data_IF_251107963266
#
_entry.id   IF_251107963266
#
_cell.length_a   1.000
_cell.length_b   1.000
_cell.length_c   1.000
_cell.angle_alpha   90.00
_cell.angle_beta   90.00
_cell.angle_gamma   90.00
#
_symmetry.space_group_name_H-M   'P 1'
#
loop_
_entity.id
_entity.type
_entity.pdbx_description
1 polymer ?
#
# COMPACT_ATOMS: atom_id res chain seq x y z
N UNK A 1 4.83 11.38 17.79
CA UNK A 1 3.66 10.35 18.09
C UNK A 1 4.17 9.49 19.71
N UNK A 2 5.47 8.63 19.52
CA UNK A 2 5.68 8.07 20.64
C UNK A 2 5.66 9.17 21.55
N UNK A 3 6.66 10.00 21.63
CA UNK A 3 6.21 11.31 23.01
C UNK A 3 5.27 11.36 23.41
N UNK A 4 3.57 11.20 23.15
CA UNK A 4 2.76 11.42 23.56
C UNK A 4 2.09 10.34 24.17
N UNK A 5 2.55 9.22 24.29
CA UNK A 5 2.61 7.84 24.87
C UNK A 5 2.36 8.10 26.11
N UNK A 6 1.84 7.79 27.37
CA UNK A 6 2.17 7.55 28.62
C UNK A 6 3.09 6.16 29.08
N UNK A 7 3.55 6.35 29.81
CA UNK A 7 4.29 5.08 30.12
C UNK A 7 3.16 3.61 30.12
N UNK A 8 3.57 2.24 29.80
CA UNK A 8 3.34 1.36 29.41
C UNK A 8 1.94 1.27 28.22
N UNK A 9 2.11 2.39 27.81
CA UNK A 9 0.67 3.10 26.53
C UNK A 9 1.08 2.27 25.23
N UNK A 10 -0.14 2.08 24.13
CA UNK A 10 0.38 1.41 23.45
C UNK A 10 0.28 2.02 21.86
N UNK A 11 0.89 1.93 21.25
CA UNK A 11 0.97 2.13 19.50
C UNK A 11 0.49 1.22 18.63
N UNK A 12 -0.74 1.57 17.50
CA UNK A 12 -0.96 0.38 16.36
C UNK A 12 -0.66 1.69 15.64
N UNK A 13 0.28 0.48 14.95
CA UNK A 13 0.26 1.70 12.97
C UNK A 13 -0.23 0.16 11.77
N UNK A 14 -0.93 0.80 10.70
CA UNK A 14 -1.29 -0.10 10.55
C UNK A 14 -0.82 0.84 8.55
N UNK A 15 -0.13 -0.06 8.00
CA UNK A 15 0.49 0.88 6.62
C UNK A 15 0.72 -0.12 5.75
N UNK A 16 0.60 0.58 4.46
CA UNK A 16 0.76 -1.06 3.17
C UNK A 16 2.17 -1.15 3.35
N UNK A 17 2.51 -2.08 2.25
CA UNK A 17 3.38 -2.61 1.94
C UNK A 17 2.85 -3.31 0.68
N UNK A 18 3.75 -2.36 -0.59
CA UNK A 18 3.24 -2.79 -1.52
C UNK A 18 4.13 -4.03 -2.48
N UNK A 19 5.22 -4.53 -1.75
CA UNK A 19 5.83 -5.80 -2.65
C UNK A 19 5.02 -6.84 -3.16
N UNK A 20 3.80 -6.97 -3.25
CA UNK A 20 3.45 -7.84 -4.15
C UNK A 20 3.19 -7.29 -5.51
N UNK A 21 2.61 -5.90 -5.79
CA UNK A 21 3.01 -5.61 -6.91
C UNK A 21 3.83 -5.50 -7.86
N UNK A 22 5.60 -5.59 -7.10
CA UNK A 22 6.66 -6.16 -8.22
C UNK A 22 6.88 -7.65 -9.04
N UNK A 23 5.21 -8.47 -8.77
CA UNK A 23 5.53 -9.74 -8.98
C UNK A 23 4.14 -10.10 -10.08
N UNK A 24 3.20 -9.01 -9.90
CA UNK A 24 1.77 -8.68 -10.18
C UNK A 24 2.22 -9.19 -12.04
N UNK A 25 0.86 -9.78 -12.02
CA UNK A 25 0.71 -10.65 -13.44
C UNK A 25 -0.65 -9.66 -14.04
N UNK A 26 -1.11 -9.47 -15.37
CA UNK A 26 0.04 -9.90 -16.45
C UNK A 26 0.83 -8.49 -16.16
N UNK A 27 2.20 -8.38 -17.50
CA UNK A 27 3.31 -7.23 -17.38
C UNK A 27 2.61 -5.98 -17.20
N UNK A 28 1.64 -5.37 -18.00
CA UNK A 28 0.77 -4.21 -18.10
C UNK A 28 0.33 -3.79 -16.79
N UNK A 29 0.09 -4.90 -16.07
CA UNK A 29 -0.34 -4.06 -14.38
C UNK A 29 0.84 -3.80 -13.26
N UNK A 30 1.60 -5.11 -14.04
CA UNK A 30 3.25 -4.65 -13.27
C UNK A 30 4.16 -3.10 -13.37
N UNK A 31 3.71 -2.66 -15.01
CA UNK A 31 4.11 -1.85 -15.24
C UNK A 31 3.40 -0.31 -15.14
N UNK A 32 1.73 -0.83 -15.01
CA UNK A 32 1.06 0.34 -13.89
C UNK A 32 1.28 0.80 -12.70
N UNK A 33 1.47 -0.27 -11.37
CA UNK A 33 2.35 -0.60 -10.34
C UNK A 33 3.37 0.35 -10.37
N UNK A 34 4.49 -0.14 -11.49
CA UNK A 34 5.72 0.90 -11.61
C UNK A 34 5.84 1.94 -11.56
N UNK A 35 4.89 2.50 -12.67
CA UNK A 35 4.66 4.09 -12.71
C UNK A 35 4.24 4.52 -11.60
N UNK A 36 3.17 3.79 -10.92
CA UNK A 36 2.77 4.34 -9.67
C UNK A 36 3.67 4.57 -8.49
N UNK A 37 4.51 3.62 -8.47
CA UNK A 37 5.63 3.57 -7.21
C UNK A 37 6.69 4.59 -7.65
N UNK A 38 6.80 5.12 -9.04
CA UNK A 38 7.61 6.16 -9.36
C UNK A 38 6.73 7.66 -9.23
N UNK A 39 5.73 7.74 -9.72
CA UNK A 39 4.78 8.65 -9.07
C UNK A 39 4.68 8.88 -8.08
N UNK A 40 4.26 8.39 -6.57
CA UNK A 40 4.36 8.34 -5.45
C UNK A 40 5.94 8.85 -4.44
N UNK A 41 6.60 8.23 -5.36
CA UNK A 41 8.08 8.60 -4.16
C UNK A 41 8.47 9.96 -4.70
N UNK A 42 7.52 10.70 -6.30
CA UNK A 42 8.30 11.96 -6.60
C UNK A 42 7.15 13.04 -5.47
N UNK A 43 6.25 12.53 -5.09
CA UNK A 43 5.47 12.69 -3.51
C UNK A 43 5.95 12.85 -2.39
N UNK A 44 6.99 12.32 -2.59
CA UNK A 44 7.36 11.53 -1.05
C UNK A 44 6.85 10.77 -0.21
N UNK A 45 5.32 9.81 -0.82
CA UNK A 45 4.80 8.97 -0.44
C UNK A 45 5.81 7.62 -0.86
N UNK A 46 6.14 7.00 0.29
CA UNK A 46 6.93 5.55 0.49
C UNK A 46 5.76 4.50 0.63
N UNK A 47 4.99 3.90 -0.51
CA UNK A 47 4.36 2.76 -0.25
C UNK A 47 4.51 1.37 0.12
N UNK A 48 6.23 1.61 1.05
CA UNK A 48 6.79 -0.21 1.03
C UNK A 48 7.07 0.54 3.14
N UNK A 49 6.36 1.65 3.15
CA UNK A 49 6.28 1.85 4.56
C UNK A 49 6.49 0.75 5.80
N UNK A 50 5.24 0.20 5.46
CA UNK A 50 4.72 -1.33 6.25
C UNK A 50 5.99 -2.28 6.62
N UNK A 51 6.75 -3.13 5.87
CA UNK A 51 7.66 -4.07 6.18
C UNK A 51 8.61 -3.15 7.28
N UNK A 52 8.79 -1.85 7.34
CA UNK A 52 9.56 -1.35 8.09
C UNK A 52 9.14 -0.72 9.52
N UNK A 53 7.69 -1.17 10.32
CA UNK A 53 7.25 -0.86 11.24
C UNK A 53 7.83 -1.42 12.18
N UNK A 54 8.47 -2.94 12.30
CA UNK A 54 8.58 -3.24 13.27
C UNK A 54 9.99 -2.79 13.89
N UNK A 55 10.90 -2.51 12.98
CA UNK A 55 12.29 -2.30 12.94
C UNK A 55 12.24 -1.07 13.61
N UNK A 56 11.26 0.33 12.76
CA UNK A 56 11.02 1.41 13.39
C UNK A 56 10.48 1.30 14.83
N UNK A 57 9.62 1.02 15.26
CA UNK A 57 9.54 1.15 16.58
C UNK A 57 10.57 0.04 17.52
N UNK A 58 11.06 -1.13 17.37
CA UNK A 58 11.60 -1.23 18.07
C UNK A 58 13.36 0.10 18.54
N UNK A 59 13.18 0.46 17.16
CA UNK A 59 14.51 1.54 16.79
C UNK A 59 14.04 2.81 18.07
N UNK A 60 13.16 3.34 18.33
CA UNK A 60 12.30 4.10 19.09
C UNK A 60 12.13 3.93 20.79
N UNK A 61 12.22 2.44 21.25
CA UNK A 61 12.41 1.79 22.26
C UNK A 61 11.03 1.24 22.60
N UNK A 62 10.41 0.68 21.63
CA UNK A 62 9.38 0.49 21.97
C UNK A 62 9.61 -1.26 22.62
N UNK A 63 8.58 -1.98 23.26
CA UNK A 63 8.83 -3.09 23.76
C UNK A 63 7.39 -3.87 23.38
N UNK A 64 7.33 -5.23 23.20
CA UNK A 64 6.05 -6.60 23.23
C UNK A 64 5.79 -6.03 21.84
N UNK A 65 6.47 -5.72 20.77
CA UNK A 65 6.31 -5.63 19.27
C UNK A 65 6.11 -7.08 18.87
N UNK A 66 4.56 -6.60 17.60
CA UNK A 66 4.24 -7.86 17.34
C UNK A 66 3.53 -7.29 16.38
N UNK A 67 3.39 -8.28 14.55
CA UNK A 67 2.79 -7.67 13.67
C UNK A 67 1.62 -8.64 12.88
N UNK A 68 0.74 -8.31 11.98
CA UNK A 68 0.92 -9.12 11.25
C UNK A 68 0.24 -8.41 9.72
N UNK A 69 0.89 -9.13 8.24
CA UNK A 69 0.18 -8.31 7.30
C UNK A 69 -0.11 -9.11 6.81
N UNK A 70 -1.07 -8.37 6.28
CA UNK A 70 -2.64 -9.42 5.49
C UNK A 70 -2.45 -8.58 3.83
N UNK A 71 -2.62 -9.63 2.67
CA UNK A 71 -2.93 -9.20 1.05
C UNK A 71 -4.32 -9.61 1.04
N UNK A 72 -4.70 -8.48 -0.01
CA UNK A 72 -5.77 -8.61 -0.40
C UNK A 72 -6.54 -9.31 -1.25
N UNK A 73 -6.79 -10.84 -1.34
CA UNK A 73 -6.55 -11.36 -2.70
C UNK A 73 -8.09 -10.78 -2.95
N UNK A 74 -8.14 -10.48 -4.28
CA UNK A 74 -9.76 -9.88 -4.69
C UNK A 74 -9.84 -10.22 -6.32
N UNK A 75 -10.79 -10.13 -7.21
CA UNK A 75 -11.54 -9.85 -8.64
C UNK A 75 -12.29 -8.67 -8.73
N UNK A 76 -12.43 -8.16 -10.07
CA UNK A 76 -13.02 -7.33 -10.86
C UNK A 76 -14.64 -7.70 -10.07
N UNK A 77 -15.48 -6.26 -10.09
CA UNK A 77 -17.02 -5.99 -9.15
C UNK A 77 -16.58 -6.27 -7.71
N UNK A 78 -15.33 -6.93 -7.20
CA UNK A 78 -15.08 -6.74 -5.87
C UNK A 78 -15.24 -5.39 -5.05
N UNK A 79 -15.32 -4.86 -4.11
CA UNK A 79 -15.14 -3.88 -3.16
C UNK A 79 -13.79 -3.09 -3.31
N UNK A 80 -12.52 -3.81 -3.28
CA UNK A 80 -11.23 -3.80 -3.50
C UNK A 80 -10.87 -3.24 -5.14
N UNK A 81 -11.96 -3.58 -6.07
CA UNK A 81 -12.01 -3.23 -7.68
C UNK A 81 -12.33 -1.85 -7.53
N UNK A 82 -13.22 -1.92 -7.06
CA UNK A 82 -14.38 -0.27 -7.08
C UNK A 82 -13.45 0.21 -5.91
N UNK A 83 -12.52 0.13 -5.07
CA UNK A 83 -11.49 1.11 -4.12
C UNK A 83 -10.48 1.72 -5.41
N UNK A 84 -9.86 1.01 -5.92
CA UNK A 84 -8.87 1.15 -7.11
C UNK A 84 -9.33 2.40 -8.52
N UNK A 85 -10.84 1.79 -8.51
CA UNK A 85 -11.31 2.57 -9.97
C UNK A 85 -11.48 4.04 -9.50
N UNK A 86 -12.27 3.90 -8.58
CA UNK A 86 -12.62 5.54 -7.66
C UNK A 86 -11.34 5.98 -7.55
N UNK A 87 -9.75 5.41 -7.13
CA UNK A 87 -9.01 5.81 -6.75
C UNK A 87 -8.24 6.79 -7.76
N UNK A 88 -8.50 5.48 -8.90
CA UNK A 88 -7.38 5.98 -10.06
C UNK A 88 -8.14 6.94 -11.02
N UNK A 89 -9.80 6.88 -11.02
CA UNK A 89 -10.64 8.05 -11.54
C UNK A 89 -10.17 9.35 -11.40
N UNK A 90 -10.37 9.57 -9.57
CA UNK A 90 -9.66 10.62 -9.00
C UNK A 90 -8.21 11.60 -9.33
N UNK A 91 -7.18 10.05 -9.33
CA UNK A 91 -6.15 10.47 -9.66
C UNK A 91 -5.58 11.08 -11.02
N UNK A 92 -6.47 10.38 -12.13
CA UNK A 92 -5.97 10.18 -13.62
C UNK A 92 -5.21 11.39 -13.94
N UNK A 93 -5.79 12.58 -13.71
CA UNK A 93 -5.26 13.63 -14.63
C UNK A 93 -3.82 14.22 -13.67
N UNK A 94 -3.60 14.17 -12.59
CA UNK A 94 -2.36 14.17 -12.28
C UNK A 94 -1.19 12.80 -12.50
N UNK A 95 -1.52 11.19 -12.32
CA UNK A 95 -1.03 10.31 -12.90
C UNK A 95 -0.35 10.69 -14.36
N UNK A 96 -1.24 11.00 -15.09
CA UNK A 96 -0.90 11.03 -16.79
C UNK A 96 0.04 12.72 -17.03
N UNK A 97 -0.28 13.46 -16.39
CA UNK A 97 0.34 14.69 -16.50
C UNK A 97 1.88 14.45 -15.58
N UNK A 98 2.29 13.34 -14.72
CA UNK A 98 3.68 13.04 -14.35
C UNK A 98 4.11 12.59 -15.40
N UNK A 99 3.77 12.23 -16.56
CA UNK A 99 4.58 10.90 -17.57
C UNK A 99 4.93 9.89 -16.90
N UNK A 100 4.85 9.58 -15.88
CA UNK A 100 5.27 7.68 -15.48
C UNK A 100 4.63 7.13 -15.83
N UNK A 101 3.14 7.22 -15.81
CA UNK A 101 1.91 6.31 -16.35
C UNK A 101 1.37 6.90 -17.71
N UNK A 102 0.92 6.40 -18.57
CA UNK A 102 0.41 6.66 -19.52
C UNK A 102 -0.82 6.11 -20.04
N UNK A 103 -1.95 6.72 -20.45
CA UNK A 103 -3.51 6.90 -20.52
C UNK A 103 -3.66 5.26 -20.99
N UNK A 104 -3.27 4.59 -21.94
CA UNK A 104 -3.18 3.21 -22.10
C UNK A 104 -2.84 2.19 -20.74
N UNK A 105 -1.90 2.59 -20.45
CA UNK A 105 -1.72 1.68 -18.67
C UNK A 105 -2.77 1.80 -17.86
N UNK A 106 -3.16 3.19 -17.89
CA UNK A 106 -4.51 3.46 -16.86
C UNK A 106 -6.05 3.26 -17.20
N UNK A 107 -5.93 2.96 -18.62
CA UNK A 107 -7.02 2.25 -19.32
C UNK A 107 -7.66 0.84 -19.27
N UNK A 108 -5.79 0.42 -19.43
CA UNK A 108 -5.76 -1.51 -18.94
C UNK A 108 -5.74 -1.48 -17.83
N UNK A 109 -5.12 -1.00 -16.90
CA UNK A 109 -5.49 -1.24 -15.45
C UNK A 109 -7.09 -1.14 -14.86
N UNK A 110 -7.91 -0.37 -15.26
CA UNK A 110 -9.14 0.10 -15.13
C UNK A 110 -10.24 -1.05 -15.82
N UNK A 111 -9.69 -1.68 -16.77
CA UNK A 111 -10.15 -2.64 -17.84
C UNK A 111 -10.36 -4.06 -16.50
N UNK A 112 -8.85 -4.28 -16.34
CA UNK A 112 -8.88 -5.57 -15.28
C UNK A 112 -9.72 -5.26 -14.01
N UNK A 113 -9.96 -4.12 -13.31
CA UNK A 113 -10.93 -3.53 -12.34
C UNK A 113 -12.26 -4.36 -12.67
N UNK A 114 -12.32 -4.34 -13.64
CA UNK A 114 -13.93 -4.28 -14.16
C UNK A 114 -14.17 -5.87 -14.92
N UNK A 115 -12.78 -6.43 -14.41
CA UNK A 115 -13.03 -7.98 -15.45
C UNK A 115 -13.80 -9.09 -13.97
N UNK A 116 -14.50 -9.39 -13.92
CA UNK A 116 -14.75 -10.76 -12.47
C UNK A 116 -14.22 -11.69 -12.84
N UNK A 117 -13.27 -12.22 -13.99
CA UNK A 117 -12.29 -13.14 -13.77
C UNK A 117 -10.40 -13.04 -13.54
N UNK A 118 -10.48 -11.65 -13.54
CA UNK A 118 -9.30 -11.11 -13.37
C UNK A 118 -9.11 -11.30 -11.44
N UNK A 119 -8.07 -12.55 -10.78
CA UNK A 119 -7.65 -12.44 -10.16
C UNK A 119 -6.06 -11.85 -9.80
N UNK A 120 -6.24 -11.11 -8.37
CA UNK A 120 -5.12 -10.45 -7.84
C UNK A 120 -4.59 -10.88 -6.45
N UNK A 121 -3.44 -9.81 -6.58
CA UNK A 121 -3.17 -10.18 -4.87
C UNK A 121 -1.95 -9.08 -4.45
N UNK A 122 -2.22 -7.64 -5.19
CA UNK A 122 -1.13 -6.91 -5.08
C UNK A 122 -0.65 -5.85 -3.99
N UNK A 123 -1.50 -5.87 -3.27
CA UNK A 123 -1.62 -4.71 -1.70
C UNK A 123 -1.47 -5.88 -0.48
N UNK A 124 -0.17 -5.60 0.19
CA UNK A 124 -0.55 -5.72 1.60
C UNK A 124 -0.53 -4.96 2.68
N UNK A 125 -1.63 -4.71 3.79
CA UNK A 125 -1.69 -4.19 4.73
C UNK A 125 -0.41 -4.59 5.91
N UNK A 126 0.45 -3.87 6.48
CA UNK A 126 1.51 -4.52 7.87
C UNK A 126 0.53 -3.72 9.07
N UNK A 127 0.30 -4.50 10.19
CA UNK A 127 -0.25 -4.26 11.48
C UNK A 127 0.66 -4.02 12.16
N UNK A 128 1.21 -3.34 12.79
CA UNK A 128 2.11 -3.78 13.86
C UNK A 128 2.14 -2.74 15.44
N UNK A 129 2.05 -3.40 15.85
CA UNK A 129 1.79 -2.59 18.07
C UNK A 129 3.52 -2.77 18.43
N UNK A 130 3.05 -2.08 19.77
CA UNK A 130 4.12 -2.17 20.75
C UNK A 130 3.73 -1.07 21.86
N UNK A 131 4.58 -1.29 22.94
CA UNK A 131 4.46 -0.27 24.21
C UNK A 131 5.11 0.21 24.33
N UNK A 132 5.29 1.28 25.27
CA UNK A 132 6.22 2.32 25.48
C UNK A 132 6.55 1.39 26.91
N UNK A 133 7.98 1.44 27.23
CA UNK A 133 8.16 1.06 28.82
C UNK A 133 7.08 1.07 29.70
N UNK A 134 7.11 0.07 30.66
CA UNK A 134 6.50 0.55 31.96
C UNK A 134 7.66 0.88 33.24
N UNK A 135 7.16 1.66 33.92
CA UNK A 135 7.99 2.11 35.03
C UNK A 135 8.10 0.61 36.05
#
# INVERSE_FOLDING_TARGET
MIASLKAGGALLLIEPDFLPVSVAEPPEVRAFWEGWLAWSRDRGIDYFIGRTLAPRLASLGLTNISGTAETAIYNGDSLWAEYWIETITELRGDLIGSGKIDEALVNNFLAYCADSNWWTQTIAFTAVHGRTPGG
#
